data_IF_361484338479
#
_entry.id   IF_361484338479
#
_cell.length_a   1.000
_cell.length_b   1.000
_cell.length_c   1.000
_cell.angle_alpha   90.00
_cell.angle_beta   90.00
_cell.angle_gamma   90.00
#
_symmetry.space_group_name_H-M   'P 1'
#
loop_
_entity.id
_entity.type
_entity.pdbx_description
1 polymer ?
#
# COMPACT_ATOMS: atom_id res chain seq x y z
N UNK A 1 -19.15 -1.28 1.35
CA UNK A 1 -18.74 -2.17 -0.17
C UNK A 1 -17.61 -2.94 -0.02
N UNK A 2 -17.47 -3.79 -1.67
CA UNK A 2 -16.32 -4.37 -1.47
C UNK A 2 -15.11 -3.02 -2.27
N UNK A 3 -15.55 -2.05 -2.56
CA UNK A 3 -14.20 -1.68 -2.90
C UNK A 3 -13.59 -0.51 -1.44
N UNK A 4 -14.78 -0.20 -0.42
CA UNK A 4 -14.38 0.06 0.61
C UNK A 4 -13.37 -0.33 1.83
N UNK A 5 -13.65 -1.80 1.35
CA UNK A 5 -12.82 -3.03 2.27
C UNK A 5 -11.25 -2.78 1.14
N UNK A 6 -11.24 -2.66 -0.04
CA UNK A 6 -10.14 -2.75 -0.94
C UNK A 6 -9.45 -1.31 -1.10
N UNK A 7 -9.68 -0.54 -0.69
CA UNK A 7 -9.06 0.96 0.00
C UNK A 7 -8.73 0.73 1.40
N UNK A 8 -9.11 0.20 2.16
CA UNK A 8 -8.79 0.42 3.41
C UNK A 8 -7.65 -0.56 3.50
N UNK A 9 -7.70 -1.88 3.02
CA UNK A 9 -6.80 -2.45 3.56
C UNK A 9 -5.45 -2.00 3.02
N UNK A 10 -5.79 -1.24 1.78
CA UNK A 10 -4.53 -0.80 1.20
C UNK A 10 -3.49 0.42 1.53
N UNK A 11 -4.64 1.23 2.55
CA UNK A 11 -4.22 2.40 3.23
C UNK A 11 -3.68 1.62 4.48
N UNK A 12 -3.60 0.22 4.97
CA UNK A 12 -2.86 0.14 6.20
C UNK A 12 -1.72 -0.22 6.00
N UNK A 13 -2.03 -1.14 4.53
CA UNK A 13 0.19 -1.31 4.04
C UNK A 13 0.24 -0.18 3.83
N UNK A 14 0.32 0.88 3.29
CA UNK A 14 1.09 1.88 2.97
C UNK A 14 1.47 2.71 4.39
N UNK A 15 0.47 2.77 5.57
CA UNK A 15 1.39 2.56 7.02
C UNK A 15 1.83 1.60 7.25
N UNK A 16 2.48 0.37 6.50
CA UNK A 16 3.76 -0.61 7.51
C UNK A 16 2.67 -1.73 8.16
N UNK A 17 1.48 -1.25 8.19
CA UNK A 17 0.26 -2.97 8.60
C UNK A 17 0.57 -4.00 8.05
N UNK A 18 0.31 -5.42 8.60
CA UNK A 18 0.15 -5.30 9.78
C UNK A 18 1.72 -5.49 10.45
N UNK A 19 1.90 -4.18 12.18
CA UNK A 19 2.79 -4.70 12.50
C UNK A 19 3.31 -5.38 13.00
N UNK A 20 4.89 -5.88 12.90
CA UNK A 20 5.11 -7.18 13.18
C UNK A 20 5.36 -7.12 15.13
N UNK A 21 4.36 -7.89 15.74
CA UNK A 21 4.52 -7.82 16.98
C UNK A 21 6.01 -8.20 17.84
N UNK A 22 6.83 -7.46 18.73
CA UNK A 22 8.15 -7.88 19.47
C UNK A 22 7.63 -9.04 20.23
N UNK A 23 8.91 -10.02 20.04
CA UNK A 23 8.55 -11.21 20.66
C UNK A 23 9.17 -10.47 22.37
N UNK A 24 8.19 -11.17 23.03
CA UNK A 24 9.06 -11.09 24.46
C UNK A 24 10.25 -11.61 24.49
N UNK A 25 10.93 -11.14 25.64
CA UNK A 25 12.60 -11.99 25.71
C UNK A 25 12.67 -13.14 26.48
N UNK A 26 11.61 -13.54 27.46
CA UNK A 26 10.90 -14.94 27.58
C UNK A 26 11.16 -15.93 26.37
N UNK A 27 10.17 -15.20 25.00
CA UNK A 27 10.15 -16.09 23.54
C UNK A 27 11.22 -16.29 23.03
N UNK A 28 12.34 -15.59 23.65
CA UNK A 28 13.78 -15.91 22.54
C UNK A 28 14.40 -16.39 23.76
N UNK A 29 14.82 -16.18 24.88
CA UNK A 29 15.17 -16.77 25.60
C UNK A 29 14.72 -17.23 26.89
N UNK A 30 14.03 -18.75 26.86
CA UNK A 30 13.38 -19.15 28.13
C UNK A 30 13.99 -19.44 29.30
N UNK A 31 13.53 -18.85 30.48
CA UNK A 31 14.27 -18.98 31.86
C UNK A 31 14.68 -20.30 32.25
N UNK A 32 13.79 -21.66 31.78
CA UNK A 32 13.70 -22.85 32.04
C UNK A 32 15.19 -23.40 32.00
N UNK A 33 16.15 -22.80 31.18
CA UNK A 33 17.68 -23.45 30.84
C UNK A 33 18.41 -23.28 32.02
N UNK A 34 18.87 -24.74 32.60
CA UNK A 34 19.52 -25.02 34.08
C UNK A 34 20.79 -24.14 34.13
N UNK A 35 21.10 -23.42 33.59
CA UNK A 35 22.55 -23.00 33.23
C UNK A 35 22.86 -21.97 31.98
N UNK A 36 22.65 -20.68 32.40
CA UNK A 36 22.89 -19.47 31.31
C UNK A 36 24.75 -19.68 30.82
N UNK A 37 24.65 -19.63 29.29
CA UNK A 37 26.01 -19.18 29.16
C UNK A 37 26.33 -18.23 29.71
N UNK A 38 27.62 -17.37 29.76
CA UNK A 38 27.92 -16.09 29.82
C UNK A 38 27.76 -15.27 28.29
N UNK A 39 27.92 -15.78 27.41
CA UNK A 39 27.65 -15.60 25.61
C UNK A 39 26.42 -15.53 25.56
N UNK A 40 25.29 -16.22 26.02
CA UNK A 40 23.82 -16.12 26.02
C UNK A 40 23.31 -15.13 27.10
N UNK A 41 23.67 -14.50 27.91
CA UNK A 41 23.58 -13.29 28.85
C UNK A 41 23.80 -11.77 27.85
N UNK A 42 24.71 -12.02 27.25
CA UNK A 42 25.54 -10.91 26.57
C UNK A 42 24.67 -10.45 25.58
N UNK A 43 24.40 -12.22 24.79
CA UNK A 43 23.05 -12.32 23.57
C UNK A 43 21.79 -11.23 24.05
N UNK A 44 21.29 -11.70 25.08
CA UNK A 44 19.82 -11.45 25.81
C UNK A 44 19.90 -9.76 26.18
N UNK A 45 21.54 -9.43 26.55
CA UNK A 45 21.59 -7.80 27.00
C UNK A 45 21.77 -6.97 25.72
N UNK A 46 22.50 -7.43 24.28
CA UNK A 46 22.39 -7.14 23.18
C UNK A 46 21.41 -6.99 22.67
N UNK A 47 20.24 -8.01 22.15
CA UNK A 47 19.08 -8.06 22.22
C UNK A 47 17.83 -7.11 22.67
N UNK A 48 18.13 -6.80 23.52
CA UNK A 48 17.72 -6.05 24.90
C UNK A 48 18.01 -4.46 24.32
N UNK A 49 18.96 -3.84 24.08
CA UNK A 49 19.80 -2.94 23.43
C UNK A 49 19.11 -2.78 22.09
N UNK A 50 18.85 -3.75 21.21
CA UNK A 50 18.66 -3.49 19.73
C UNK A 50 16.80 -3.56 20.00
N UNK A 51 16.09 -3.90 20.87
CA UNK A 51 14.68 -3.61 21.15
C UNK A 51 14.21 -2.21 21.32
N UNK A 52 15.33 -1.47 22.26
CA UNK A 52 14.90 -0.29 23.11
C UNK A 52 15.10 0.59 22.01
N UNK A 53 16.78 1.20 21.41
CA UNK A 53 16.84 1.93 19.59
C UNK A 53 15.53 1.32 18.72
N UNK A 54 14.87 0.18 18.25
CA UNK A 54 14.49 0.20 17.52
C UNK A 54 13.14 1.09 17.89
N UNK A 55 12.21 0.60 19.55
CA UNK A 55 11.63 1.69 19.77
C UNK A 55 11.91 2.92 19.75
N UNK A 56 12.59 3.84 20.40
CA UNK A 56 12.90 4.89 20.23
C UNK A 56 12.67 5.94 18.60
N UNK A 57 13.60 4.58 18.10
CA UNK A 57 13.21 5.61 16.15
C UNK A 57 12.39 5.34 15.36
N UNK A 58 11.22 4.27 15.92
CA UNK A 58 10.45 4.26 15.66
C UNK A 58 9.16 4.77 15.95
N UNK A 59 9.14 5.34 16.80
CA UNK A 59 8.43 7.06 17.41
C UNK A 59 8.90 8.23 16.93
N UNK A 60 9.72 8.03 16.03
CA UNK A 60 10.07 9.91 15.37
C UNK A 60 9.59 9.99 14.18
N UNK A 61 8.59 11.00 14.17
CA UNK A 61 7.94 11.23 13.03
C UNK A 61 8.60 11.11 11.75
N UNK A 62 7.59 10.44 10.90
CA UNK A 62 8.34 9.92 9.56
C UNK A 62 8.69 8.69 9.41
N UNK A 63 8.87 7.75 10.78
CA UNK A 63 9.56 6.71 10.43
C UNK A 63 8.72 5.29 10.25
N UNK A 64 8.58 4.71 9.86
CA UNK A 64 7.41 3.50 9.56
C UNK A 64 7.86 2.18 10.15
N UNK A 65 9.19 2.24 10.36
CA UNK A 65 10.30 0.93 10.72
C UNK A 65 11.26 0.96 10.50
N UNK A 66 12.20 0.71 12.19
CA UNK A 66 13.15 0.96 12.44
C UNK A 66 13.83 -0.68 12.18
N UNK A 67 14.59 -0.82 12.12
CA UNK A 67 15.78 -2.27 12.66
C UNK A 67 17.23 -1.96 13.25
N UNK A 68 17.70 -2.60 13.80
CA UNK A 68 18.84 -2.08 14.59
C UNK A 68 19.45 -3.66 14.72
N UNK A 69 20.60 -3.27 14.28
CA UNK A 69 21.46 -4.67 14.60
C UNK A 69 22.68 -4.18 15.34
N UNK A 70 23.10 -4.78 16.37
CA UNK A 70 24.45 -4.30 17.40
C UNK A 70 25.58 -5.53 17.22
N UNK A 71 26.73 -5.48 16.56
CA UNK A 71 27.64 -6.25 16.97
C UNK A 71 29.09 -5.53 17.92
N UNK A 72 28.63 -6.67 18.97
CA UNK A 72 29.58 -6.31 20.05
C UNK A 72 30.56 -7.36 20.30
N UNK A 73 31.97 -7.20 20.45
CA UNK A 73 33.05 -8.75 20.71
C UNK A 73 32.91 -9.17 21.82
N UNK A 74 33.24 -10.18 22.07
CA UNK A 74 33.19 -10.83 23.84
C UNK A 74 34.62 -10.60 23.88
N UNK A 75 34.90 -9.94 25.25
CA UNK A 75 36.27 -10.36 25.69
C UNK A 75 36.53 -11.77 26.00
N UNK A 76 37.82 -11.92 25.87
CA UNK A 76 38.60 -13.07 25.83
C UNK A 76 39.89 -13.02 26.86
N UNK A 77 40.05 -13.45 27.67
CA UNK A 77 40.88 -13.08 28.98
C UNK A 77 42.23 -12.91 27.97
N UNK A 78 42.56 -13.48 26.99
CA UNK A 78 43.78 -13.37 26.35
C UNK A 78 44.41 -12.00 25.60
N UNK A 79 43.61 -11.03 25.35
CA UNK A 79 43.91 -9.98 24.13
C UNK A 79 42.65 -9.09 25.15
N UNK A 80 43.16 -7.82 25.99
CA UNK A 80 42.69 -6.40 25.99
C UNK A 80 42.34 -5.79 24.62
N UNK A 81 41.53 -6.31 23.87
CA UNK A 81 41.40 -5.61 22.85
C UNK A 81 39.44 -5.24 23.27
N UNK A 82 39.75 -3.17 23.37
CA UNK A 82 38.97 -2.59 23.77
C UNK A 82 37.68 -2.98 22.97
N UNK A 83 36.57 -2.69 23.96
CA UNK A 83 35.18 -3.47 23.14
C UNK A 83 34.85 -2.41 22.46
N UNK A 84 34.83 -2.85 20.83
CA UNK A 84 34.58 -2.40 20.24
C UNK A 84 33.00 -2.80 19.77
N UNK A 85 32.40 -2.19 19.54
CA UNK A 85 31.23 -1.79 19.54
C UNK A 85 30.77 -1.71 17.75
N UNK A 86 29.88 -1.95 17.23
CA UNK A 86 29.44 -1.20 15.66
C UNK A 86 27.67 -1.47 15.68
N UNK A 87 27.35 -0.46 14.76
CA UNK A 87 25.65 -0.50 14.62
C UNK A 87 25.21 -0.48 13.26
N UNK A 88 24.55 -1.26 12.93
CA UNK A 88 23.74 -1.23 11.97
C UNK A 88 22.35 -0.47 11.22
N UNK A 89 21.77 -0.06 11.37
CA UNK A 89 20.18 1.02 11.63
C UNK A 89 19.84 1.25 10.10
N UNK A 90 18.67 0.28 10.19
CA UNK A 90 17.67 0.05 8.88
C UNK A 90 16.10 1.00 9.04
N UNK A 91 15.89 1.98 8.42
CA UNK A 91 15.08 2.60 8.72
C UNK A 91 13.92 2.74 7.25
N UNK A 92 12.86 1.96 7.54
CA UNK A 92 11.93 2.68 6.32
C UNK A 92 10.66 3.63 6.81
N UNK A 93 10.96 5.21 5.96
CA UNK A 93 10.37 6.39 6.03
C UNK A 93 8.94 6.88 5.26
N UNK A 94 8.47 7.15 5.05
CA UNK A 94 7.11 8.09 4.55
C UNK A 94 8.19 9.14 3.77
N UNK A 95 7.81 9.03 1.97
CA UNK A 95 8.65 10.40 1.12
C UNK A 95 7.88 11.20 1.91
N UNK A 96 7.14 11.78 2.17
CA UNK A 96 6.53 12.88 2.56
C UNK A 96 7.27 13.55 4.07
N UNK A 97 7.83 13.00 4.50
CA UNK A 97 8.79 13.26 5.72
C UNK A 97 10.04 13.74 5.44
N UNK A 98 11.04 14.45 5.77
CA UNK A 98 12.42 14.94 4.64
C UNK A 98 13.41 14.48 6.29
N UNK A 99 12.82 12.88 5.98
CA UNK A 99 14.27 12.19 6.95
C UNK A 99 15.74 12.35 6.98
N UNK A 100 16.19 12.78 5.66
CA UNK A 100 17.26 13.27 5.30
C UNK A 100 18.24 13.97 6.36
N UNK A 101 17.10 14.74 6.62
CA UNK A 101 17.83 16.04 7.30
C UNK A 101 18.13 15.70 8.76
N UNK A 102 17.37 14.62 9.20
CA UNK A 102 17.44 13.91 10.29
C UNK A 102 18.33 12.67 10.31
N UNK A 103 19.44 12.36 9.36
CA UNK A 103 20.39 11.33 9.74
C UNK A 103 21.37 11.58 10.83
N UNK A 104 21.75 12.90 10.93
CA UNK A 104 22.47 13.61 12.08
C UNK A 104 22.36 13.39 13.75
N UNK A 105 20.85 13.81 13.68
CA UNK A 105 20.18 13.71 14.84
C UNK A 105 19.89 11.67 15.16
N UNK A 106 19.53 11.10 14.26
CA UNK A 106 19.28 9.71 14.02
C UNK A 106 21.26 9.05 14.71
N UNK A 107 21.72 9.34 14.13
CA UNK A 107 23.16 8.71 14.16
C UNK A 107 23.60 9.52 15.95
N UNK A 108 23.43 10.55 16.17
CA UNK A 108 23.59 11.20 17.68
C UNK A 108 22.88 10.13 19.08
N UNK A 109 21.22 9.80 18.22
CA UNK A 109 20.71 9.28 19.21
C UNK A 109 21.32 7.53 19.49
N UNK A 110 21.49 7.27 18.49
CA UNK A 110 22.01 5.88 18.19
C UNK A 110 23.56 5.74 18.98
N UNK A 111 24.64 6.69 19.06
CA UNK A 111 25.83 6.73 19.74
C UNK A 111 25.45 7.06 20.92
N UNK A 112 24.86 7.77 21.77
CA UNK A 112 24.35 8.21 22.92
C UNK A 112 23.64 6.71 23.56
N UNK A 113 23.47 5.55 22.69
CA UNK A 113 22.18 4.82 23.40
C UNK A 113 23.28 3.78 23.59
N UNK A 114 24.90 3.83 22.66
CA UNK A 114 25.65 2.58 23.42
C UNK A 114 26.60 2.92 23.82
N UNK A 115 27.52 2.42 24.56
CA UNK A 115 28.70 2.90 25.30
C UNK A 115 29.68 2.40 24.16
N UNK A 116 31.15 3.25 24.25
CA UNK A 116 32.14 2.84 23.37
C UNK A 116 31.79 2.67 22.00
N UNK A 117 30.68 3.46 21.45
CA UNK A 117 30.47 3.17 20.04
C UNK A 117 30.80 4.38 19.11
N UNK A 118 31.99 4.41 18.34
CA UNK A 118 32.36 5.64 17.48
C UNK A 118 31.53 5.96 16.42
N UNK A 119 31.27 7.23 15.85
CA UNK A 119 30.53 7.71 14.82
C UNK A 119 30.66 7.02 13.62
N UNK A 120 32.36 6.60 13.68
CA UNK A 120 32.70 5.70 12.03
C UNK A 120 31.83 4.10 11.86
N UNK A 121 31.72 3.83 13.51
CA UNK A 121 30.66 2.56 13.56
C UNK A 121 29.64 2.41 13.13
N UNK A 122 28.68 3.08 12.75
CA UNK A 122 27.36 3.64 12.78
C UNK A 122 26.87 3.85 11.32
N UNK A 123 26.46 2.68 10.55
CA UNK A 123 25.78 2.68 9.33
C UNK A 123 24.49 2.60 9.43
N UNK A 124 23.81 3.94 8.55
CA UNK A 124 22.60 4.15 8.57
C UNK A 124 22.07 4.10 7.01
N UNK A 125 21.15 2.81 6.99
CA UNK A 125 20.44 2.68 5.35
C UNK A 125 19.01 3.49 5.58
N UNK A 126 18.52 4.43 5.19
CA UNK A 126 17.13 4.90 4.77
C UNK A 126 16.34 3.89 3.53
N UNK A 127 15.43 3.92 3.48
CA UNK A 127 14.55 3.15 2.53
C UNK A 127 13.33 4.04 2.64
N UNK A 128 12.50 4.72 1.48
CA UNK A 128 11.09 5.40 1.29
C UNK A 128 10.60 4.71 0.85
N UNK A 129 9.11 4.49 1.60
CA UNK A 129 8.30 3.89 1.18
C UNK A 129 7.63 4.23 -0.41
N UNK A 130 7.59 3.44 -1.26
CA UNK A 130 6.95 3.67 -2.36
C UNK A 130 5.48 3.27 -2.34
N UNK A 131 4.53 4.38 -1.89
CA UNK A 131 3.09 4.28 -2.52
C UNK A 131 2.70 4.04 -3.71
N UNK A 132 2.29 2.68 -3.99
CA UNK A 132 1.58 2.50 -4.89
C UNK A 132 0.13 3.51 -5.07
N UNK A 133 0.60 4.47 -5.74
CA UNK A 133 -0.88 4.89 -5.62
C UNK A 133 -1.99 4.16 -6.57
N UNK A 134 -2.72 3.87 -5.73
CA UNK A 134 -4.01 3.09 -5.67
C UNK A 134 -4.69 3.88 -6.97
N UNK A 135 -4.44 4.65 -7.39
CA UNK A 135 -5.31 5.42 -8.36
C UNK A 135 -6.42 4.25 -9.35
N UNK A 136 -6.63 3.45 -8.28
CA UNK A 136 -8.50 2.64 -8.77
C UNK A 136 -9.26 3.70 -9.19
N UNK A 137 -9.24 4.56 -10.43
CA UNK A 137 -10.30 4.99 -11.05
C UNK A 137 -11.48 3.73 -11.43
N UNK A 138 -12.69 3.91 -10.48
CA UNK A 138 -13.27 3.03 -10.42
C UNK A 138 -14.52 3.62 -11.49
N UNK A 139 -13.71 2.79 -12.93
CA UNK A 139 -14.55 3.30 -14.05
C UNK A 139 -16.11 2.70 -13.46
N UNK A 140 -16.41 4.15 -13.60
CA UNK A 140 -18.51 4.42 -12.56
C UNK A 140 -18.68 3.72 -14.34
N UNK A 141 -19.41 2.56 -14.08
CA UNK A 141 -19.90 2.09 -15.21
C UNK A 141 -20.69 2.82 -15.75
N UNK A 142 -20.51 3.99 -16.63
CA UNK A 142 -21.12 4.89 -17.22
C UNK A 142 -21.32 4.46 -19.04
N UNK A 143 -20.07 3.65 -19.22
CA UNK A 143 -19.72 3.25 -20.67
C UNK A 143 -20.98 1.76 -20.64
N UNK A 144 -22.07 1.12 -19.86
CA UNK A 144 -22.92 -0.15 -20.30
C UNK A 144 -23.97 0.66 -19.98
N UNK A 145 -23.78 1.74 -19.21
CA UNK A 145 -25.85 2.74 -19.04
C UNK A 145 -25.38 3.48 -20.12
N UNK A 146 -25.01 4.08 -21.37
CA UNK A 146 -24.55 4.71 -22.36
C UNK A 146 -24.52 3.71 -23.65
N UNK A 147 -23.57 2.37 -23.52
CA UNK A 147 -24.48 1.47 -24.54
C UNK A 147 -26.05 1.56 -24.81
N UNK A 148 -26.73 0.91 -23.28
CA UNK A 148 -27.62 0.70 -23.22
C UNK A 148 -29.12 1.33 -23.98
N UNK A 149 -28.73 2.96 -23.37
CA UNK A 149 -29.37 4.20 -23.79
C UNK A 149 -29.63 4.39 -25.44
N UNK A 150 -28.31 4.17 -25.99
CA UNK A 150 -28.05 4.19 -27.78
C UNK A 150 -28.66 3.09 -28.34
N UNK A 151 -28.10 1.96 -27.73
CA UNK A 151 -29.33 0.68 -28.57
C UNK A 151 -30.44 0.74 -28.20
N UNK A 152 -31.14 1.56 -27.01
CA UNK A 152 -32.59 1.15 -26.84
C UNK A 152 -33.10 2.17 -27.53
N UNK A 153 -32.88 3.19 -27.47
CA UNK A 153 -33.25 4.81 -28.56
C UNK A 153 -33.26 4.39 -29.82
N UNK A 154 -32.40 3.48 -30.65
CA UNK A 154 -32.41 2.96 -31.96
C UNK A 154 -33.52 2.17 -32.54
N UNK A 155 -33.33 0.69 -31.72
CA UNK A 155 -34.56 -0.11 -31.19
C UNK A 155 -36.33 0.74 -31.06
N UNK A 156 -36.02 1.61 -30.66
CA UNK A 156 -37.55 2.19 -30.22
C UNK A 156 -37.90 2.68 -31.55
N UNK A 157 -36.71 3.42 -32.20
CA UNK A 157 -37.23 4.19 -33.61
C UNK A 157 -37.71 3.29 -34.41
N UNK A 158 -36.93 2.25 -34.51
CA UNK A 158 -37.17 1.30 -36.03
C UNK A 158 -38.66 0.36 -35.60
N UNK A 159 -38.94 0.21 -34.57
CA UNK A 159 -40.47 -0.07 -33.97
C UNK A 159 -41.58 1.25 -34.39
N UNK A 160 -40.96 1.80 -34.73
CA UNK A 160 -42.07 3.65 -34.21
C UNK A 160 -41.86 3.70 -36.25
N UNK A 161 -40.84 4.04 -36.61
CA UNK A 161 -40.67 4.12 -38.49
C UNK A 161 -41.43 3.30 -39.35
N UNK A 162 -41.01 1.73 -38.79
CA UNK A 162 -41.67 0.57 -39.36
C UNK A 162 -42.96 0.97 -39.67
N UNK A 163 -44.33 0.89 -38.56
CA UNK A 163 -45.60 1.44 -38.44
C UNK A 163 -45.55 2.36 -39.47
N UNK A 164 -45.13 3.94 -39.19
CA UNK A 164 -45.38 4.93 -40.60
C UNK A 164 -45.31 4.96 -41.57
N UNK A 165 -44.41 3.76 -42.07
CA UNK A 165 -44.62 3.04 -43.56
C UNK A 165 -45.51 2.50 -44.10
N UNK A 166 -45.77 1.31 -42.99
CA UNK A 166 -46.80 0.53 -43.62
C UNK A 166 -48.59 1.33 -43.85
N UNK A 167 -48.34 2.61 -42.36
CA UNK A 167 -49.86 3.46 -42.13
C UNK A 167 -49.61 4.33 -43.95
N UNK A 168 -48.26 4.94 -43.98
CA UNK A 168 -49.06 6.15 -45.12
C UNK A 168 -48.72 4.71 -46.63
N UNK A 169 -48.11 4.07 -46.23
CA UNK A 169 -48.43 3.21 -48.17
C UNK A 169 -50.31 2.57 -48.08
N UNK A 170 -50.78 2.19 -47.07
CA UNK A 170 -51.92 1.64 -46.74
C UNK A 170 -53.24 2.88 -47.35
N UNK A 171 -52.79 4.32 -47.04
CA UNK A 171 -53.44 5.52 -47.32
C UNK A 171 -53.05 5.95 -48.66
N UNK A 172 -52.01 5.44 -49.37
CA UNK A 172 -51.90 5.85 -50.81
C UNK A 172 -52.19 5.15 -51.92
N UNK A 173 -52.34 3.19 -51.52
CA UNK A 173 -53.23 2.57 -52.03
C UNK A 173 -54.96 2.77 -52.13
N UNK A 174 -55.33 3.51 -50.95
CA UNK A 174 -56.63 3.59 -51.12
C UNK A 174 -57.32 4.92 -51.58
N UNK A 175 -55.93 6.58 -51.93
CA UNK A 175 -56.36 7.06 -52.48
C UNK A 175 -56.13 6.96 -53.95
N UNK A 176 -55.49 6.08 -54.62
CA UNK A 176 -55.06 5.57 -55.92
C UNK A 176 -56.29 4.73 -56.38
N UNK A 177 -57.08 3.94 -55.21
CA UNK A 177 -57.71 3.30 -56.15
C UNK A 177 -59.50 4.00 -56.35
N UNK A 178 -59.37 5.28 -55.71
CA UNK A 178 -60.34 6.16 -56.07
C UNK A 178 -59.92 6.47 -57.36
N UNK A 179 -58.82 7.64 -57.34
CA UNK A 179 -58.37 8.07 -58.69
C UNK A 179 -58.71 6.99 -59.79
N UNK A 180 -58.66 5.87 -60.26
CA UNK A 180 -59.64 4.80 -60.81
C UNK A 180 -60.70 4.53 -61.06
N UNK A 181 -61.18 4.50 -60.26
CA UNK A 181 -62.83 4.49 -60.35
C UNK A 181 -63.35 5.94 -60.81
N UNK A 182 -62.93 6.61 -60.66
CA UNK A 182 -63.52 8.24 -61.39
C UNK A 182 -62.83 8.09 -62.90
N UNK A 183 -61.85 7.48 -63.52
CA UNK A 183 -61.69 7.28 -64.78
C UNK A 183 -62.45 6.30 -66.06
N UNK A 184 -63.25 5.44 -64.95
CA UNK A 184 -64.15 4.89 -65.64
C UNK A 184 -65.88 4.83 -65.77
N UNK A 185 -65.77 5.87 -65.05
CA UNK A 185 -67.08 6.54 -65.03
C UNK A 185 -67.57 7.50 -65.96
N UNK A 186 -66.32 8.14 -66.69
CA UNK A 186 -66.54 9.78 -67.92
C UNK A 186 -65.62 8.66 -69.18
N UNK A 187 -66.11 7.45 -69.10
CA UNK A 187 -65.37 6.80 -71.05
C UNK A 187 -67.15 6.20 -71.35
#
# INVERSE_FOLDING_TARGET
DKSDFISAVEILRLHGYPQKKYRNVEDVFPSDQLVTSPGQELSKIVYLKEQNIERMLSDMDGVISARVSIAQSMLTDDAPEEQMSSVSVFIKYSPETNLQNSVTQIKGLVHDSIPDLDYDKISIVLQPVHYLNPGIKIVKNETVKDWLNIYGFWLAMTLVGGAWIIFLGSIFLIKNKERKRKISQNG
#
